data_IF_733167897389
#
_entry.id   IF_733167897389
#
_cell.length_a   1.000
_cell.length_b   1.000
_cell.length_c   1.000
_cell.angle_alpha   90.00
_cell.angle_beta   90.00
_cell.angle_gamma   90.00
#
_symmetry.space_group_name_H-M   'P 1'
#
loop_
_entity.id
_entity.type
_entity.pdbx_description
1 polymer ?
#
# COMPACT_ATOMS: atom_id res chain seq x y z
N UNK A 1 26.46 34.51 -3.17
CA UNK A 1 24.78 34.92 -2.21
C UNK A 1 24.08 34.33 -2.07
N UNK A 2 23.59 33.19 -3.27
CA UNK A 2 22.34 32.44 -3.46
C UNK A 2 22.23 31.81 -2.54
N UNK A 3 23.09 30.80 -2.42
CA UNK A 3 23.05 29.75 -1.68
C UNK A 3 22.56 30.01 -0.33
N UNK A 4 22.99 30.93 -0.04
CA UNK A 4 22.95 31.52 1.36
C UNK A 4 21.36 31.93 1.76
N UNK A 5 20.55 32.66 0.96
CA UNK A 5 19.37 32.52 0.94
C UNK A 5 18.40 31.32 0.91
N UNK A 6 18.02 30.68 -0.10
CA UNK A 6 18.00 29.59 -0.21
C UNK A 6 18.04 28.97 1.17
N UNK A 7 18.77 28.28 1.81
CA UNK A 7 19.61 27.91 3.25
C UNK A 7 18.41 28.41 4.51
N UNK A 8 17.68 29.71 4.16
CA UNK A 8 16.93 30.64 4.86
C UNK A 8 15.64 30.59 5.29
N UNK A 9 15.15 29.88 3.83
CA UNK A 9 13.75 29.87 3.48
C UNK A 9 12.84 28.87 4.77
N UNK A 10 11.67 28.63 4.55
CA UNK A 10 11.58 27.77 5.15
C UNK A 10 11.07 25.83 4.77
N UNK A 11 11.61 25.36 5.76
CA UNK A 11 11.87 23.71 5.12
C UNK A 11 11.44 23.64 3.85
N UNK A 12 9.79 23.78 3.95
CA UNK A 12 8.76 23.03 2.79
C UNK A 12 9.28 23.58 1.49
N UNK A 13 9.34 25.19 1.31
CA UNK A 13 10.26 25.54 -0.09
C UNK A 13 11.37 25.12 -0.25
N UNK A 14 12.33 25.08 0.72
CA UNK A 14 13.40 24.30 0.47
C UNK A 14 13.14 22.89 -0.42
N UNK A 15 12.59 21.90 0.02
CA UNK A 15 12.40 20.80 -0.25
C UNK A 15 12.09 20.89 -1.98
N UNK A 16 11.33 21.83 -1.99
CA UNK A 16 10.31 21.86 -3.34
C UNK A 16 11.34 22.66 -4.25
N UNK A 17 12.38 23.51 -3.79
CA UNK A 17 13.11 24.09 -4.49
C UNK A 17 14.69 23.61 -5.17
N UNK A 18 14.78 22.42 -4.21
CA UNK A 18 15.97 21.38 -4.31
C UNK A 18 16.53 21.07 -5.64
N UNK A 19 15.39 21.17 -6.56
CA UNK A 19 15.68 20.47 -8.20
C UNK A 19 15.83 21.53 -9.65
N UNK A 20 15.60 23.29 -8.37
CA UNK A 20 15.25 23.73 -9.52
C UNK A 20 16.39 25.02 -10.13
N UNK A 21 16.39 25.10 -10.83
CA UNK A 21 17.68 26.18 -11.52
C UNK A 21 17.49 27.69 -10.78
N UNK A 22 17.63 28.35 -10.10
CA UNK A 22 17.35 29.43 -9.66
C UNK A 22 18.08 30.56 -10.11
N UNK A 23 18.42 31.34 -11.19
CA UNK A 23 19.24 31.94 -11.74
C UNK A 23 18.76 33.81 -10.67
N UNK A 24 17.99 33.79 -10.17
CA UNK A 24 17.72 35.33 -9.82
C UNK A 24 16.56 35.02 -9.11
N UNK A 25 16.52 36.64 -8.08
CA UNK A 25 15.59 36.68 -7.13
C UNK A 25 14.36 36.74 -7.29
N UNK A 26 13.87 37.45 -8.44
CA UNK A 26 12.99 37.70 -8.99
C UNK A 26 12.29 36.21 -9.95
N UNK A 27 12.70 35.28 -10.01
CA UNK A 27 12.66 33.46 -10.44
C UNK A 27 12.23 33.41 -9.43
N UNK A 28 12.36 33.27 -8.27
CA UNK A 28 12.99 32.72 -6.99
C UNK A 28 11.49 33.52 -6.50
N UNK A 29 11.02 34.23 -5.79
CA UNK A 29 9.98 34.95 -5.45
C UNK A 29 8.47 34.43 -6.87
N UNK A 30 9.06 33.99 -7.60
CA UNK A 30 7.88 33.99 -8.63
C UNK A 30 7.17 32.43 -8.31
N UNK A 31 8.33 31.37 -7.86
CA UNK A 31 8.26 30.36 -7.67
C UNK A 31 7.72 30.03 -6.58
N UNK A 32 8.04 31.44 -5.13
CA UNK A 32 7.51 30.64 -3.93
C UNK A 32 6.27 31.20 -3.87
N UNK A 33 5.78 31.96 -4.81
CA UNK A 33 4.54 32.90 -4.80
C UNK A 33 3.16 31.33 -5.41
N UNK A 34 3.99 30.93 -6.30
CA UNK A 34 3.42 29.64 -7.17
C UNK A 34 3.45 28.76 -6.13
N UNK A 35 4.17 28.28 -5.33
CA UNK A 35 4.29 27.27 -3.70
C UNK A 35 3.42 27.80 -3.27
N UNK A 36 3.04 28.90 -2.30
CA UNK A 36 2.45 29.42 -1.55
C UNK A 36 0.69 29.27 -2.07
N UNK A 37 -0.03 29.60 -3.46
CA UNK A 37 -1.01 29.63 -4.00
C UNK A 37 -1.12 28.14 -3.93
N UNK A 38 -0.33 27.34 -4.62
CA UNK A 38 -0.48 25.58 -4.68
C UNK A 38 -0.93 24.69 -2.77
N UNK A 39 -0.36 25.23 -2.04
CA UNK A 39 -0.48 24.92 -0.51
C UNK A 39 -1.76 25.53 -0.16
N UNK A 40 -2.36 26.85 -0.24
CA UNK A 40 -3.35 27.15 -0.25
C UNK A 40 -4.48 26.53 -0.52
N UNK A 41 -4.50 25.96 -2.34
CA UNK A 41 -5.37 25.74 -2.94
C UNK A 41 -5.46 24.12 -2.40
N UNK A 42 -4.57 23.60 -1.33
CA UNK A 42 -4.51 22.24 -0.96
C UNK A 42 -5.12 22.14 0.08
N UNK A 43 -4.76 22.98 0.99
CA UNK A 43 -4.98 23.84 2.53
C UNK A 43 -6.83 23.93 2.31
N UNK A 44 -7.30 24.72 1.11
CA UNK A 44 -8.80 25.12 0.97
C UNK A 44 -9.51 23.86 0.20
N UNK A 45 -8.82 22.89 0.12
CA UNK A 45 -9.77 22.18 -1.18
C UNK A 45 -10.50 21.52 -0.08
N UNK A 46 -11.99 22.09 -0.29
CA UNK A 46 -13.37 21.00 0.57
C UNK A 46 -13.57 20.26 -0.77
N UNK A 47 -13.91 18.65 -0.26
CA UNK A 47 -14.27 17.56 -1.56
C UNK A 47 -15.57 18.24 -1.98
N UNK A 48 -15.91 18.19 -3.02
CA UNK A 48 -17.39 18.54 -3.42
C UNK A 48 -18.75 17.39 -2.72
N UNK A 49 -19.36 18.66 -2.06
CA UNK A 49 -20.39 18.01 -1.18
C UNK A 49 -21.29 16.38 -2.12
N UNK A 50 -21.60 15.28 -2.39
CA UNK A 50 -22.52 14.86 -3.22
C UNK A 50 -23.69 15.50 -3.61
N UNK A 51 -23.26 15.58 -5.31
CA UNK A 51 -25.06 15.84 -6.08
C UNK A 51 -25.38 14.94 -6.50
N UNK A 52 -26.93 15.24 -5.80
CA UNK A 52 -27.46 13.99 -6.06
C UNK A 52 -28.06 14.69 -7.45
N UNK A 53 -27.55 14.34 -8.64
CA UNK A 53 -27.75 14.47 -10.41
C UNK A 53 -26.97 13.79 -11.07
N UNK A 54 -26.94 13.33 -11.73
CA UNK A 54 -27.01 12.31 -12.92
C UNK A 54 -25.75 12.56 -13.73
N UNK A 55 -24.56 12.94 -13.13
CA UNK A 55 -23.74 12.76 -14.36
C UNK A 55 -22.41 12.72 -13.52
N UNK A 56 -21.44 11.45 -13.31
CA UNK A 56 -20.88 10.78 -12.84
C UNK A 56 -19.48 11.20 -12.89
N UNK A 57 -18.49 11.50 -12.73
CA UNK A 57 -17.24 11.11 -12.73
C UNK A 57 -16.56 9.42 -12.15
N UNK A 58 -15.87 9.18 -13.44
CA UNK A 58 -15.63 8.08 -13.46
C UNK A 58 -15.25 6.96 -11.97
N UNK A 59 -14.90 7.89 -11.44
CA UNK A 59 -13.89 7.26 -9.83
C UNK A 59 -14.64 6.94 -8.17
N UNK A 60 -15.99 7.18 -8.16
CA UNK A 60 -16.32 7.19 -7.37
C UNK A 60 -17.79 6.76 -7.22
N UNK A 61 -18.06 5.82 -7.46
CA UNK A 61 -19.52 4.95 -7.20
C UNK A 61 -18.88 3.56 -6.78
N UNK A 62 -19.41 2.82 -5.17
CA UNK A 62 -20.43 2.49 -5.44
C UNK A 62 -20.73 1.91 -3.54
N UNK A 63 -21.73 2.96 -3.24
CA UNK A 63 -22.27 2.47 -2.07
C UNK A 63 -23.89 2.51 -2.27
N UNK A 64 -24.24 0.94 -2.54
CA UNK A 64 -25.34 0.28 -2.14
C UNK A 64 -25.20 -0.61 -1.21
N UNK A 65 -25.71 -1.02 -0.06
CA UNK A 65 -25.99 -2.13 0.46
C UNK A 65 -27.23 -3.26 0.74
N UNK A 66 -27.56 -4.19 -0.26
CA UNK A 66 -28.40 -4.88 0.34
C UNK A 66 -27.95 -6.23 0.30
N UNK A 67 -29.53 -7.13 0.89
CA UNK A 67 -28.50 -8.34 2.18
C UNK A 67 -28.69 -9.70 1.63
N UNK A 68 -28.42 -10.41 2.36
CA UNK A 68 -28.67 -11.80 2.74
C UNK A 68 -28.17 -12.85 1.48
N UNK A 69 -27.07 -14.02 1.73
CA UNK A 69 -27.39 -15.20 1.61
C UNK A 69 -26.33 -16.29 2.75
N UNK A 70 -26.74 -17.06 3.02
CA UNK A 70 -25.71 -17.32 4.27
C UNK A 70 -25.05 -18.82 3.18
N UNK A 71 -24.36 -18.90 3.16
CA UNK A 71 -23.32 -20.22 2.07
C UNK A 71 -22.82 -20.75 3.67
N UNK A 72 -22.55 -22.16 3.55
CA UNK A 72 -22.10 -23.38 4.51
C UNK A 72 -20.42 -22.86 3.92
N UNK A 73 -19.71 -23.04 5.34
CA UNK A 73 -18.04 -22.31 5.14
C UNK A 73 -16.88 -24.08 4.78
N UNK A 74 -17.13 -24.87 4.12
CA UNK A 74 -16.88 -26.00 3.90
C UNK A 74 -16.21 -26.57 2.89
N UNK A 75 -15.26 -26.14 1.91
CA UNK A 75 -14.77 -26.62 1.29
C UNK A 75 -13.11 -25.93 0.79
N UNK A 76 -12.50 -25.71 1.93
CA UNK A 76 -11.12 -25.83 1.40
C UNK A 76 -10.64 -27.05 0.70
N UNK A 77 -10.61 -27.65 -0.20
CA UNK A 77 -9.80 -28.74 -0.50
C UNK A 77 -8.70 -28.68 -1.61
N UNK A 78 -8.48 -27.72 -2.12
CA UNK A 78 -6.92 -27.62 -3.10
C UNK A 78 -6.27 -26.65 -2.89
N UNK A 79 -4.53 -27.73 -2.07
CA UNK A 79 -3.75 -27.06 -1.86
C UNK A 79 -2.78 -26.83 -2.74
N UNK A 80 -3.20 -26.36 -4.21
CA UNK A 80 -2.53 -26.06 -5.25
C UNK A 80 -2.09 -24.42 -5.37
N UNK A 81 -3.46 -23.77 -4.74
CA UNK A 81 -3.59 -22.32 -5.49
C UNK A 81 -2.63 -21.28 -3.99
N UNK A 82 -2.47 -20.33 -4.88
CA UNK A 82 -2.03 -18.82 -3.48
C UNK A 82 -3.29 -18.68 -2.46
N UNK A 83 -4.97 -18.76 -3.02
CA UNK A 83 -5.72 -18.69 -2.05
C UNK A 83 -6.16 -20.23 -1.17
N UNK A 84 -5.64 -21.23 -1.59
CA UNK A 84 -5.50 -22.47 -0.59
C UNK A 84 -4.63 -21.95 0.84
N UNK A 85 -3.31 -21.30 0.23
CA UNK A 85 -2.04 -20.56 1.51
C UNK A 85 -2.78 -19.80 2.36
N UNK A 86 -3.97 -19.12 2.27
CA UNK A 86 -4.31 -17.70 2.44
C UNK A 86 -5.35 -18.48 3.69
N UNK A 87 -6.42 -19.33 3.10
CA UNK A 87 -7.33 -20.01 3.54
C UNK A 87 -6.70 -21.09 4.90
N UNK A 88 -6.03 -21.16 4.39
CA UNK A 88 -4.98 -22.35 5.86
C UNK A 88 -4.48 -21.54 6.72
N UNK A 89 -3.91 -20.55 6.56
CA UNK A 89 -3.38 -19.64 7.44
C UNK A 89 -4.11 -19.06 8.64
N UNK A 90 -5.04 -18.45 7.73
CA UNK A 90 -6.34 -17.97 8.14
C UNK A 90 -7.52 -18.68 9.09
N UNK A 91 -7.22 -19.96 8.82
CA UNK A 91 -7.99 -21.64 9.32
C UNK A 91 -6.74 -21.65 10.79
N UNK A 92 -5.48 -21.87 10.73
CA UNK A 92 -4.29 -22.23 11.50
C UNK A 92 -4.78 -20.96 12.74
N UNK A 93 -4.90 -20.03 12.50
CA UNK A 93 -5.05 -18.59 13.25
C UNK A 93 -6.51 -19.04 13.68
N UNK A 94 -6.01 -19.68 15.07
CA UNK A 94 -7.57 -19.99 15.38
C UNK A 94 -8.12 -18.53 16.54
N UNK A 95 -9.42 -18.24 16.81
CA UNK A 95 -9.97 -18.63 15.59
C UNK A 95 -10.60 -16.77 15.25
N UNK A 96 -10.08 -16.26 14.60
CA UNK A 96 -10.71 -14.95 13.83
C UNK A 96 -12.79 -15.27 13.93
N UNK A 97 -13.41 -14.90 15.55
CA UNK A 97 -14.41 -16.19 16.21
C UNK A 97 -15.60 -15.99 15.24
N UNK A 98 -15.99 -15.19 14.79
CA UNK A 98 -17.27 -14.89 13.98
C UNK A 98 -16.67 -14.31 12.70
N UNK A 99 -16.21 -15.29 11.49
CA UNK A 99 -15.67 -15.08 10.39
C UNK A 99 -16.40 -14.84 9.04
N UNK A 100 -17.68 -13.45 9.24
CA UNK A 100 -18.31 -12.76 8.70
C UNK A 100 -18.04 -11.27 8.93
N UNK A 101 -17.61 -10.45 7.74
CA UNK A 101 -17.65 -9.28 7.24
C UNK A 101 -15.80 -8.73 8.14
N UNK A 102 -15.33 -9.19 7.97
CA UNK A 102 -13.32 -9.03 8.01
C UNK A 102 -12.87 -7.72 6.78
N UNK A 103 -11.82 -7.70 7.50
CA UNK A 103 -11.70 -6.16 7.07
C UNK A 103 -9.87 -6.53 6.74
N UNK A 104 -9.76 -6.74 5.05
CA UNK A 104 -8.12 -7.14 4.76
C UNK A 104 -7.39 -6.22 3.82
N UNK A 105 -6.08 -6.03 4.50
CA UNK A 105 -5.39 -5.37 3.07
C UNK A 105 -4.26 -5.96 2.47
N UNK A 106 -3.97 -6.00 1.24
CA UNK A 106 -3.22 -7.02 0.72
C UNK A 106 -2.53 -5.75 -0.27
N UNK A 107 -0.97 -5.45 -0.11
CA UNK A 107 -0.10 -4.94 -0.82
C UNK A 107 0.18 -5.61 -1.54
N UNK A 108 0.71 -5.30 -2.49
CA UNK A 108 1.18 -5.67 -3.99
C UNK A 108 0.40 -7.01 -4.79
N UNK A 109 -0.61 -6.67 -4.75
CA UNK A 109 -1.83 -7.60 -4.68
C UNK A 109 -1.93 -8.00 -6.45
N UNK A 110 -2.06 -9.25 -6.75
CA UNK A 110 -1.88 -9.18 -8.63
C UNK A 110 -0.44 -9.36 -9.17
N UNK A 111 0.91 -9.17 -7.85
CA UNK A 111 1.90 -9.54 -8.63
C UNK A 111 2.26 -10.68 -9.58
N UNK A 112 1.33 -12.02 -9.17
CA UNK A 112 1.77 -12.96 -10.31
C UNK A 112 0.26 -13.39 -10.76
N UNK A 113 -0.29 -12.23 -11.11
CA UNK A 113 -1.78 -11.89 -11.87
C UNK A 113 -2.80 -12.77 -11.05
N UNK A 114 -2.84 -12.97 -9.97
CA UNK A 114 -3.77 -13.63 -8.98
C UNK A 114 -4.37 -12.61 -7.68
N UNK A 115 -5.06 -12.24 -7.22
CA UNK A 115 -5.16 -11.92 -5.44
C UNK A 115 -5.42 -13.02 -4.71
N UNK A 116 -4.17 -12.96 -3.49
CA UNK A 116 -4.19 -13.76 -2.27
C UNK A 116 -5.42 -13.64 -1.28
N UNK A 117 -5.85 -12.36 -1.22
CA UNK A 117 -7.52 -12.11 -0.44
C UNK A 117 -8.76 -12.63 -1.66
N UNK A 118 -8.61 -12.82 -2.45
CA UNK A 118 -9.63 -13.42 -3.29
C UNK A 118 -10.89 -14.64 -2.46
N UNK A 119 -10.39 -15.21 -2.15
CA UNK A 119 -11.24 -16.45 -1.60
C UNK A 119 -11.49 -15.77 -0.29
N UNK A 120 -11.35 -14.78 1.01
CA UNK A 120 -11.77 -13.79 1.46
C UNK A 120 -13.04 -13.34 1.22
N UNK A 121 -13.21 -12.91 0.25
CA UNK A 121 -14.56 -11.95 -0.04
C UNK A 121 -15.27 -12.72 -0.58
N UNK A 122 -14.83 -13.66 -1.34
CA UNK A 122 -15.84 -14.67 -2.03
C UNK A 122 -16.90 -15.60 -1.02
N UNK A 123 -16.43 -16.02 -0.24
CA UNK A 123 -16.12 -16.95 0.67
C UNK A 123 -16.77 -16.62 2.30
N UNK A 124 -15.83 -15.42 2.47
CA UNK A 124 -16.32 -15.04 3.89
C UNK A 124 -17.21 -13.40 3.86
N UNK A 125 -17.32 -13.30 2.62
CA UNK A 125 -17.68 -11.57 2.40
C UNK A 125 -17.11 -10.69 3.08
N UNK A 126 -15.62 -10.99 3.18
CA UNK A 126 -14.28 -9.87 3.89
C UNK A 126 -14.35 -8.66 2.74
N UNK A 127 -14.34 -7.30 3.36
CA UNK A 127 -13.88 -6.27 2.52
C UNK A 127 -12.59 -5.85 2.85
N UNK A 128 -11.88 -5.19 1.98
CA UNK A 128 -10.34 -4.98 1.59
C UNK A 128 -9.94 -3.71 0.62
N UNK A 129 -8.73 -3.44 1.07
CA UNK A 129 -7.96 -2.41 0.20
C UNK A 129 -6.77 -3.11 -0.16
N UNK A 130 -6.77 -3.54 -1.73
CA UNK A 130 -5.84 -4.01 -2.32
C UNK A 130 -4.99 -2.31 -3.36
N UNK A 131 -3.48 -2.94 -3.03
CA UNK A 131 -2.60 -1.97 -3.30
C UNK A 131 -1.60 -2.57 -4.09
N UNK A 132 -1.86 -1.51 -5.64
CA UNK A 132 -0.63 -2.19 -6.87
C UNK A 132 -0.22 -1.13 -7.58
N UNK A 133 1.14 -1.38 -7.48
CA UNK A 133 1.73 -0.29 -8.33
C UNK A 133 2.00 -0.47 -9.49
N UNK A 134 2.00 -1.95 -9.89
CA UNK A 134 2.28 -1.91 -11.38
C UNK A 134 0.70 -1.45 -11.71
N UNK A 135 1.22 -0.25 -13.22
CA UNK A 135 -0.08 0.07 -14.06
C UNK A 135 -0.99 -1.67 -15.05
N UNK A 136 -0.10 -2.54 -15.27
CA UNK A 136 -0.50 -3.89 -15.68
C UNK A 136 -1.14 -4.38 -15.14
N UNK A 137 -0.85 -4.77 -13.73
CA UNK A 137 -1.23 -5.72 -13.00
C UNK A 137 -2.69 -5.09 -12.45
N UNK A 138 -2.30 -3.73 -11.96
CA UNK A 138 -3.57 -2.66 -11.30
C UNK A 138 -4.82 -2.38 -12.51
N UNK A 139 -4.82 -2.81 -13.81
CA UNK A 139 -5.72 -2.89 -14.65
C UNK A 139 -6.32 -4.39 -14.97
N UNK A 140 -5.37 -5.31 -14.63
CA UNK A 140 -6.06 -6.57 -14.44
C UNK A 140 -6.72 -6.72 -13.10
N UNK A 141 -6.70 -6.34 -11.97
CA UNK A 141 -7.36 -6.17 -10.57
C UNK A 141 -8.23 -5.93 -10.92
N UNK A 142 -8.68 -4.37 -11.67
CA UNK A 142 -9.95 -3.21 -12.20
C UNK A 142 -10.33 -4.71 -12.69
N UNK A 143 -10.16 -4.86 -13.91
CA UNK A 143 -11.05 -6.06 -14.69
C UNK A 143 -11.65 -7.28 -13.72
N UNK A 144 -10.97 -8.05 -12.83
CA UNK A 144 -11.71 -8.91 -12.05
C UNK A 144 -13.16 -8.01 -10.96
N UNK A 145 -13.06 -7.09 -10.79
CA UNK A 145 -14.19 -6.06 -10.28
C UNK A 145 -14.30 -6.54 -9.14
N UNK A 146 -13.82 -7.02 -7.87
CA UNK A 146 -13.82 -7.60 -6.86
C UNK A 146 -14.73 -6.11 -5.87
N UNK A 147 -15.95 -6.71 -5.80
CA UNK A 147 -17.23 -6.23 -5.10
C UNK A 147 -17.23 -5.34 -4.06
N UNK A 148 -16.56 -5.83 -3.24
CA UNK A 148 -16.48 -5.60 -1.45
C UNK A 148 -15.02 -5.44 -1.30
N UNK A 149 -13.80 -5.12 -2.42
CA UNK A 149 -12.69 -4.21 -2.30
C UNK A 149 -12.34 -3.56 -2.68
N UNK A 150 -11.48 -2.21 -2.34
CA UNK A 150 -11.09 -1.21 -3.26
C UNK A 150 -9.82 -1.18 -3.66
N UNK A 151 -9.60 -0.70 -4.65
CA UNK A 151 -8.30 -1.10 -5.39
C UNK A 151 -7.83 0.28 -5.51
N UNK A 152 -6.04 0.35 -5.00
CA UNK A 152 -5.36 1.51 -5.11
C UNK A 152 -3.89 1.29 -6.10
N UNK A 153 -3.94 2.00 -7.40
CA UNK A 153 -3.03 2.30 -7.99
C UNK A 153 -1.82 3.39 -7.37
N UNK A 154 -1.08 2.57 -6.68
CA UNK A 154 -0.17 3.00 -5.52
C UNK A 154 0.82 2.37 -4.69
N UNK A 155 1.60 2.50 -3.90
CA UNK A 155 2.28 1.48 -3.07
C UNK A 155 2.31 1.84 -1.70
N UNK A 156 2.52 0.89 -0.66
CA UNK A 156 2.70 1.45 0.38
C UNK A 156 4.09 2.08 0.65
N UNK A 157 4.28 3.07 1.33
CA UNK A 157 5.66 4.08 1.81
C UNK A 157 6.61 3.28 2.98
N UNK A 158 7.53 3.33 2.64
CA UNK A 158 8.72 2.84 4.00
C UNK A 158 9.12 3.74 4.97
N UNK A 159 8.36 5.05 4.30
CA UNK A 159 8.73 5.86 5.41
C UNK A 159 7.01 6.72 5.60
N UNK A 160 6.99 7.47 6.84
CA UNK A 160 5.82 8.13 7.51
C UNK A 160 5.39 9.10 6.72
N UNK A 161 5.48 9.74 5.25
CA UNK A 161 5.32 10.44 4.31
C UNK A 161 5.16 9.77 3.14
N UNK A 162 4.20 10.55 2.55
CA UNK A 162 3.93 10.03 0.84
C UNK A 162 5.68 10.35 0.10
N UNK A 163 5.59 9.53 -0.83
CA UNK A 163 6.60 9.57 -1.90
C UNK A 163 5.95 9.45 -3.27
N UNK A 164 7.01 9.69 -4.13
CA UNK A 164 7.25 9.43 -5.45
C UNK A 164 8.23 8.78 -5.80
N UNK A 165 7.76 7.11 -6.39
CA UNK A 165 8.73 6.48 -6.82
C UNK A 165 8.45 5.67 -8.35
N UNK A 166 9.70 5.45 -8.89
CA UNK A 166 9.92 5.11 -10.27
C UNK A 166 10.15 3.71 -10.60
N UNK A 167 9.05 2.77 -11.20
CA UNK A 167 8.94 1.33 -11.49
C UNK A 167 9.82 1.32 -12.44
N UNK A 168 10.81 0.39 -11.82
CA UNK A 168 11.58 0.03 -12.73
C UNK A 168 11.31 -1.91 -13.07
N UNK A 169 10.45 -2.27 -14.65
CA UNK A 169 10.55 -3.59 -14.71
C UNK A 169 11.54 -4.44 -14.70
N UNK A 170 11.93 -5.28 -13.42
CA UNK A 170 12.75 -6.17 -13.59
C UNK A 170 11.99 -7.80 -13.95
N UNK A 171 11.99 -8.46 -14.24
CA UNK A 171 11.62 -10.40 -14.45
C UNK A 171 11.47 -10.42 -13.43
N UNK A 172 10.09 -10.58 -12.97
CA UNK A 172 9.47 -12.00 -11.85
C UNK A 172 9.41 -10.70 -10.56
N UNK A 173 9.08 -9.38 -10.27
CA UNK A 173 8.73 -8.61 -9.70
C UNK A 173 9.00 -6.80 -9.42
N UNK A 174 8.14 -6.35 -8.96
CA UNK A 174 8.80 -4.86 -9.01
C UNK A 174 9.70 -4.30 -8.00
N UNK A 175 11.28 -4.08 -8.16
CA UNK A 175 11.67 -3.09 -6.80
C UNK A 175 11.54 -2.07 -6.40
N UNK A 176 10.99 -1.06 -5.62
CA UNK A 176 10.59 0.11 -4.75
C UNK A 176 11.92 0.69 -4.39
N UNK A 177 13.08 1.17 -5.43
CA UNK A 177 14.13 1.50 -5.43
C UNK A 177 15.37 0.75 -5.24
N UNK A 178 16.01 0.51 -6.46
CA UNK A 178 17.35 0.61 -6.83
C UNK A 178 18.07 2.05 -7.16
N UNK A 179 18.48 2.75 -5.98
CA UNK A 179 19.07 3.68 -6.47
C UNK A 179 20.50 2.86 -6.91
N UNK A 180 20.28 3.08 -8.87
CA UNK A 180 21.30 2.68 -9.50
C UNK A 180 21.78 4.57 -9.28
N UNK A 181 23.13 4.78 -8.75
CA UNK A 181 23.95 6.10 -9.62
C UNK A 181 23.55 6.13 -11.47
N UNK A 182 23.20 7.29 -11.24
CA UNK A 182 23.01 7.83 -12.92
C UNK A 182 24.16 8.29 -13.44
N UNK A 183 25.12 6.95 -13.85
CA UNK A 183 26.11 7.65 -14.58
C UNK A 183 26.75 6.54 -15.73
N UNK A 184 26.13 5.14 -15.73
CA UNK A 184 26.64 4.27 -16.95
C UNK A 184 25.22 3.62 -17.15
N UNK A 185 25.12 2.77 -18.62
CA UNK A 185 24.04 2.85 -19.15
C UNK A 185 22.68 3.69 -19.40
N UNK A 186 23.25 4.43 -20.40
CA UNK A 186 22.22 5.04 -21.85
C UNK A 186 21.96 3.66 -22.54
N UNK A 187 21.09 2.95 -22.29
CA UNK A 187 20.19 2.14 -23.00
C UNK A 187 18.76 2.24 -22.99
N UNK A 188 18.03 1.93 -24.65
CA UNK A 188 17.14 2.78 -25.22
C UNK A 188 16.30 2.12 -24.89
N UNK A 189 16.12 1.89 -23.35
CA UNK A 189 14.78 1.37 -22.18
C UNK A 189 13.45 2.65 -21.59
N UNK A 190 13.80 3.53 -22.09
CA UNK A 190 13.16 4.81 -21.22
C UNK A 190 11.50 4.36 -21.34
N UNK A 191 10.69 3.49 -22.24
CA UNK A 191 9.97 3.42 -22.93
C UNK A 191 8.84 3.48 -21.38
N UNK A 192 9.03 3.22 -20.01
CA UNK A 192 7.86 2.96 -19.48
C UNK A 192 8.82 2.46 -18.03
N UNK A 193 9.51 3.71 -17.77
CA UNK A 193 9.77 4.56 -15.96
C UNK A 193 7.99 5.09 -15.49
N UNK A 194 7.51 4.24 -14.78
CA UNK A 194 5.91 4.60 -14.59
C UNK A 194 6.28 5.37 -13.22
N UNK A 195 6.24 6.98 -12.64
CA UNK A 195 6.04 7.19 -11.68
C UNK A 195 4.63 6.91 -10.87
N UNK A 196 4.80 6.40 -9.85
CA UNK A 196 3.62 5.94 -8.24
C UNK A 196 4.07 6.78 -7.79
N UNK A 197 2.98 6.67 -7.11
CA UNK A 197 2.49 7.52 -5.39
C UNK A 197 2.84 6.52 -4.15
N UNK A 198 3.83 6.48 -3.22
CA UNK A 198 3.85 5.79 -2.00
C UNK A 198 2.99 6.45 -0.98
N UNK A 199 2.01 5.80 -0.46
CA UNK A 199 1.74 6.45 1.28
C UNK A 199 2.18 5.53 2.35
N UNK A 200 2.03 6.24 3.62
CA UNK A 200 2.52 5.27 4.59
C UNK A 200 1.00 4.82 4.98
N UNK A 201 0.80 3.35 5.33
CA UNK A 201 0.08 2.47 5.76
C UNK A 201 -1.07 3.09 6.44
N UNK A 202 -0.74 3.64 6.98
CA UNK A 202 -1.52 4.65 8.24
C UNK A 202 -2.48 5.60 7.30
N UNK A 203 -1.60 6.12 6.55
CA UNK A 203 -2.37 7.07 5.35
C UNK A 203 -3.53 6.61 5.12
N UNK A 204 -3.64 5.31 4.28
CA UNK A 204 -4.46 4.85 3.95
C UNK A 204 -5.48 3.95 4.96
N UNK A 205 -5.19 3.87 6.00
CA UNK A 205 -6.27 3.20 6.99
C UNK A 205 -7.17 4.33 7.35
N UNK A 206 -6.16 6.06 7.66
CA UNK A 206 -7.50 6.75 8.28
C UNK A 206 -8.31 7.54 6.70
N UNK A 207 -8.03 7.10 5.39
CA UNK A 207 -8.65 7.72 4.07
C UNK A 207 -9.57 6.90 4.07
N UNK A 208 -9.42 5.12 4.67
CA UNK A 208 -10.74 3.85 4.30
C UNK A 208 -11.42 4.39 5.65
N UNK A 209 -10.85 5.03 6.68
CA UNK A 209 -12.06 5.04 8.43
C UNK A 209 -11.67 3.67 8.50
N UNK A 210 -10.83 3.03 8.31
CA UNK A 210 -10.34 1.41 9.34
C UNK A 210 -9.16 1.84 9.73
N UNK A 211 -9.33 0.92 11.24
CA UNK A 211 -8.20 1.11 12.11
C UNK A 211 -7.99 -0.70 12.35
N UNK A 212 -8.62 -1.24 12.31
CA UNK A 212 -9.02 -2.64 12.91
C UNK A 212 -8.58 -3.39 11.12
N UNK A 213 -7.58 -4.11 11.53
CA UNK A 213 -7.67 -4.94 10.26
C UNK A 213 -7.30 -6.33 10.57
N UNK A 214 -8.40 -7.35 10.12
CA UNK A 214 -8.43 -8.73 10.54
C UNK A 214 -6.82 -9.52 10.32
N UNK A 215 -6.50 -8.78 8.84
CA UNK A 215 -5.44 -9.53 8.04
C UNK A 215 -4.76 -8.54 7.42
N UNK A 216 -3.30 -8.51 7.02
CA UNK A 216 -2.42 -7.59 6.70
C UNK A 216 -1.38 -8.43 5.92
N UNK A 217 -1.61 -8.75 4.23
CA UNK A 217 -0.56 -9.17 3.55
C UNK A 217 0.11 -8.00 2.96
N UNK A 218 1.79 -8.29 3.22
CA UNK A 218 2.63 -7.45 2.80
C UNK A 218 3.83 -7.79 2.05
N UNK A 219 3.30 -7.33 0.68
CA UNK A 219 4.84 -7.94 -0.76
C UNK A 219 5.30 -6.72 -0.82
N UNK A 220 5.85 -5.70 -0.06
CA UNK A 220 6.15 -4.68 -1.04
C UNK A 220 7.57 -4.53 -1.97
N UNK A 221 8.06 -5.99 -2.05
CA UNK A 221 9.47 -6.25 -2.93
C UNK A 221 10.63 -5.79 -1.72
N UNK A 222 10.97 -6.21 -0.57
CA UNK A 222 11.80 -5.77 0.24
C UNK A 222 11.97 -4.48 1.56
N UNK A 223 10.76 -4.17 1.84
CA UNK A 223 10.96 -2.71 2.33
C UNK A 223 9.75 -3.39 3.30
N UNK A 224 9.60 -4.34 4.04
CA UNK A 224 8.31 -4.86 4.94
C UNK A 224 8.71 -4.35 6.11
N UNK A 225 9.87 -4.39 6.79
CA UNK A 225 9.97 -4.52 8.01
C UNK A 225 9.89 -2.85 7.96
N UNK A 226 10.53 -2.15 7.10
CA UNK A 226 10.67 -0.40 7.19
C UNK A 226 9.08 -0.09 7.05
N UNK A 227 8.53 -0.20 6.19
CA UNK A 227 6.43 -0.39 6.43
C UNK A 227 6.10 -0.52 7.66
N UNK A 228 6.56 -1.48 8.06
CA UNK A 228 6.00 -2.01 9.93
C UNK A 228 6.56 -0.90 10.92
N UNK A 229 7.96 -0.58 10.81
CA UNK A 229 8.05 0.42 11.42
C UNK A 229 7.67 1.41 11.44
N UNK A 230 6.89 2.49 10.68
CA UNK A 230 5.98 3.27 10.43
C UNK A 230 4.65 3.56 11.07
N UNK A 231 4.37 2.18 10.92
CA UNK A 231 2.56 2.08 11.82
C UNK A 231 2.49 1.87 13.06
N UNK A 232 1.48 2.68 13.73
CA UNK A 232 1.28 3.39 14.48
C UNK A 232 0.51 2.07 15.66
N UNK A 233 1.02 1.15 16.02
CA UNK A 233 0.52 -0.07 16.56
C UNK A 233 -0.91 0.29 17.99
N UNK A 234 -0.13 1.37 18.32
CA UNK A 234 -1.22 1.65 19.73
C UNK A 234 -2.52 2.36 18.81
N UNK A 235 -2.37 2.56 18.18
CA UNK A 235 -3.67 3.14 17.33
C UNK A 235 -4.50 2.37 16.58
N UNK A 236 -3.54 0.93 16.02
CA UNK A 236 -3.87 0.35 14.56
C UNK A 236 -3.61 -1.23 15.35
N UNK A 237 -4.94 -1.52 15.20
CA UNK A 237 -5.27 -3.11 15.34
C UNK A 237 -4.88 -3.93 14.19
N UNK A 238 -4.14 -5.24 13.99
CA UNK A 238 -3.89 -6.22 13.73
C UNK A 238 -3.62 -7.50 13.61
N UNK A 239 -4.44 -8.17 13.24
CA UNK A 239 -4.96 -9.38 13.99
C UNK A 239 -4.29 -10.27 13.67
N UNK A 240 -3.70 -10.56 12.10
CA UNK A 240 -2.76 -11.26 11.45
C UNK A 240 -1.70 -10.36 10.75
N UNK A 241 -0.89 -10.80 10.42
CA UNK A 241 0.04 -9.99 9.55
C UNK A 241 1.20 -11.26 8.70
N UNK A 242 1.14 -11.56 7.58
CA UNK A 242 1.88 -12.05 6.47
C UNK A 242 2.33 -10.87 5.96
N UNK A 243 3.91 -11.37 6.02
CA UNK A 243 5.06 -10.83 5.74
C UNK A 243 5.58 -11.54 4.32
N UNK A 244 6.27 -11.22 3.20
CA UNK A 244 6.32 -11.29 1.94
C UNK A 244 7.93 -11.21 2.55
N UNK A 245 8.99 -12.46 2.71
CA UNK A 245 10.51 -12.59 3.28
C UNK A 245 11.57 -13.30 2.28
N UNK A 246 12.30 -12.87 1.52
CA UNK A 246 12.79 -13.60 0.69
C UNK A 246 13.93 -14.60 1.06
N UNK A 247 14.32 -15.25 0.40
CA UNK A 247 15.03 -16.50 0.84
C UNK A 247 16.63 -15.89 1.85
N UNK A 248 16.96 -14.83 0.77
CA UNK A 248 18.46 -14.30 1.27
C UNK A 248 18.10 -12.56 2.07
N UNK A 249 16.79 -12.74 2.60
CA UNK A 249 16.62 -11.93 3.39
C UNK A 249 17.75 -11.22 4.82
N UNK A 250 18.44 -10.63 5.23
CA UNK A 250 19.51 -10.32 6.26
C UNK A 250 18.56 -10.00 7.36
N UNK A 251 17.25 -9.11 7.06
CA UNK A 251 16.38 -8.48 8.32
C UNK A 251 15.25 -9.82 8.38
N UNK A 252 15.29 -10.79 8.39
CA UNK A 252 13.95 -11.50 9.07
C UNK A 252 14.45 -12.08 10.51
N UNK A 253 15.36 -12.02 11.72
CA UNK A 253 15.67 -11.89 12.45
C UNK A 253 15.03 -10.90 13.15
N UNK A 254 15.65 -9.50 12.54
CA UNK A 254 15.09 -8.31 12.81
C UNK A 254 13.94 -8.02 12.82
N UNK A 255 12.85 -8.03 11.71
CA UNK A 255 11.44 -8.33 11.42
C UNK A 255 10.87 -9.28 12.73
N UNK A 256 11.13 -10.45 12.73
CA UNK A 256 10.62 -11.54 13.90
C UNK A 256 11.16 -10.66 15.63
N UNK A 257 11.91 -10.02 15.67
CA UNK A 257 12.34 -9.74 16.92
C UNK A 257 11.01 -8.07 17.07
N UNK A 258 11.09 -7.76 15.84
CA UNK A 258 10.28 -6.12 15.86
C UNK A 258 8.59 -6.74 16.17
N UNK A 259 8.52 -7.47 15.38
CA UNK A 259 7.08 -7.78 15.94
C UNK A 259 6.75 -8.78 17.31
N UNK A 260 7.34 -9.45 17.64
CA UNK A 260 7.48 -9.68 19.41
C UNK A 260 7.43 -9.18 19.99
N UNK A 261 8.13 -7.59 19.93
CA UNK A 261 8.37 -6.50 20.61
C UNK A 261 6.92 -5.69 20.55
N UNK A 262 6.21 -5.60 19.64
CA UNK A 262 4.61 -5.30 19.22
C UNK A 262 3.34 -6.20 19.35
N UNK A 263 4.12 -7.44 20.65
CA UNK A 263 3.15 -8.58 20.55
C UNK A 263 2.65 -9.78 19.54
N UNK A 264 3.50 -9.63 18.37
CA UNK A 264 2.82 -10.63 17.49
C UNK A 264 4.05 -11.78 18.31
N UNK A 265 3.72 -13.15 17.96
CA UNK A 265 4.44 -14.34 17.68
C UNK A 265 4.20 -14.95 16.09
N UNK A 266 5.38 -15.55 15.75
CA UNK A 266 5.46 -16.04 14.83
C UNK A 266 4.59 -17.32 14.55
N UNK A 267 4.27 -17.50 13.68
CA UNK A 267 2.89 -18.62 14.08
C UNK A 267 3.69 -20.00 12.59
N UNK A 268 4.08 -19.36 11.41
CA UNK A 268 4.34 -20.53 10.78
C UNK A 268 5.21 -19.64 9.61
N UNK A 269 5.88 -20.23 8.21
CA UNK A 269 5.97 -20.01 7.00
C UNK A 269 5.79 -20.75 5.91
N UNK A 270 5.41 -20.12 4.91
CA UNK A 270 5.42 -20.79 3.55
C UNK A 270 5.97 -20.33 2.35
N UNK A 271 7.17 -20.78 2.14
CA UNK A 271 8.05 -20.58 1.06
C UNK A 271 8.57 -18.85 1.74
N UNK A 272 8.09 -18.33 0.75
CA UNK A 272 8.43 -16.76 1.42
C UNK A 272 7.59 -15.86 1.95
N UNK A 273 6.29 -16.52 2.30
CA UNK A 273 5.44 -16.08 3.08
C UNK A 273 5.69 -16.18 4.68
N UNK A 274 5.67 -15.14 6.19
CA UNK A 274 6.09 -15.37 7.44
C UNK A 274 4.57 -14.78 7.76
N UNK A 275 3.74 -15.84 8.66
CA UNK A 275 3.09 -14.85 9.12
C UNK A 275 3.12 -14.76 11.25
N UNK A 276 2.78 -14.12 11.33
CA UNK A 276 2.77 -13.23 13.00
C UNK A 276 1.12 -13.58 13.19
N UNK A 277 0.82 -13.47 14.62
CA UNK A 277 -0.50 -13.24 14.96
C UNK A 277 -0.73 -12.57 16.29
N UNK A 278 -1.09 -11.36 16.79
CA UNK A 278 -1.28 -10.47 17.50
C UNK A 278 -1.53 -11.66 19.18
N UNK A 279 -0.75 -11.28 19.77
CA UNK A 279 -1.10 -11.71 21.18
C UNK A 279 -1.67 -10.94 22.64
N UNK A 280 -3.00 -11.31 22.48
CA UNK A 280 -3.93 -10.71 23.62
C UNK A 280 -3.45 -11.03 25.04
#
# INVERSE_FOLDING_TARGET
MFHVLVKNIAPYCQTQLALLEVDSIAKLREYEKKLEARKEAVESYVPPSRRIGNVLEPDLDYVAVDSSSSVSVDSCQDQSTTSSVVCGEVKNAKPLKDIHKGFFIEAGAYGDGKSKTEWLEENLGWQGLLIQPDPRHYFSLRRHNRKHSQAIHGCISPSPHPKEVSLHPENGGIKVNSIRSSLLDMDDSDWFNTRVKCFPLYSLLLATNVTNIDYLILETGGTELQVLETVPFERTNIEVINVQVRNNDTEKDTLKKFLALKKYKFMENFNESYVFMLTH
#
